data_IF_736049279143
#
_entry.id   IF_736049279143
#
_cell.length_a   1.000
_cell.length_b   1.000
_cell.length_c   1.000
_cell.angle_alpha   90.00
_cell.angle_beta   90.00
_cell.angle_gamma   90.00
#
_symmetry.space_group_name_H-M   'P 1'
#
loop_
_entity.id
_entity.type
_entity.pdbx_description
1 polymer ?
#
# COMPACT_ATOMS: atom_id res chain seq x y z
N UNK A 1 -13.68 -14.47 4.16
CA UNK A 1 -12.74 -13.58 5.43
C UNK A 1 -13.74 -12.58 6.60
N UNK A 2 -13.53 -12.55 7.56
CA UNK A 2 -14.31 -12.20 9.09
C UNK A 2 -12.96 -11.02 8.78
N UNK A 3 -13.91 -10.18 9.99
CA UNK A 3 -12.92 -9.09 10.06
C UNK A 3 -11.81 -9.52 11.22
N UNK A 4 -12.32 -10.70 12.18
CA UNK A 4 -11.08 -10.84 13.09
C UNK A 4 -9.95 -11.96 12.45
N UNK A 5 -10.43 -12.41 10.97
CA UNK A 5 -9.53 -13.07 10.07
C UNK A 5 -8.36 -12.23 9.58
N UNK A 6 -8.68 -11.45 9.25
CA UNK A 6 -8.29 -10.55 8.49
C UNK A 6 -6.85 -9.81 9.51
N UNK A 7 -7.42 -9.13 10.98
CA UNK A 7 -6.63 -8.57 11.52
C UNK A 7 -5.57 -9.57 12.28
N UNK A 8 -5.74 -10.72 11.96
CA UNK A 8 -4.51 -12.12 12.17
C UNK A 8 -3.70 -12.07 11.09
N UNK A 9 -3.89 -11.19 9.91
CA UNK A 9 -3.14 -11.58 8.70
C UNK A 9 -1.77 -10.31 8.99
N UNK A 10 -0.23 -11.13 8.99
CA UNK A 10 0.82 -10.09 9.77
C UNK A 10 0.75 -9.09 8.30
N UNK A 11 1.99 -8.19 8.49
CA UNK A 11 2.01 -7.01 7.71
C UNK A 11 2.79 -8.04 6.45
N UNK A 12 2.94 -7.77 5.34
CA UNK A 12 3.97 -8.47 4.77
C UNK A 12 4.89 -7.79 4.14
N UNK A 13 5.93 -8.35 4.46
CA UNK A 13 7.44 -7.26 4.49
C UNK A 13 8.08 -6.74 2.90
N UNK A 14 8.34 -5.58 2.68
CA UNK A 14 9.07 -5.45 1.31
C UNK A 14 9.97 -6.10 1.39
N UNK A 15 10.67 -6.64 -0.02
CA UNK A 15 11.90 -7.11 0.30
C UNK A 15 12.76 -6.26 -0.17
N UNK A 16 14.26 -5.96 0.32
CA UNK A 16 14.96 -4.86 0.53
C UNK A 16 16.44 -5.55 0.00
N UNK A 17 17.08 -4.76 -0.59
CA UNK A 17 18.49 -5.44 -0.75
C UNK A 17 18.97 -5.41 -0.04
N UNK A 18 20.22 -6.72 0.23
CA UNK A 18 21.19 -6.94 0.88
C UNK A 18 22.14 -5.81 1.33
N UNK A 19 22.46 -5.20 2.63
CA UNK A 19 23.06 -4.40 3.39
C UNK A 19 24.46 -4.31 2.89
N UNK A 20 25.13 -5.27 2.74
CA UNK A 20 26.30 -5.23 2.33
C UNK A 20 26.58 -5.06 0.50
N UNK A 21 25.58 -5.37 0.19
CA UNK A 21 25.54 -4.87 -2.07
C UNK A 21 25.05 -3.16 -1.78
N UNK A 22 24.05 -2.73 -0.94
CA UNK A 22 23.62 -1.56 -1.08
C UNK A 22 24.13 -0.57 -0.49
N UNK A 23 25.56 -0.69 0.26
CA UNK A 23 26.25 0.24 0.53
C UNK A 23 27.50 0.46 -0.67
N UNK A 24 27.30 0.18 -1.55
CA UNK A 24 27.98 -0.04 -3.34
C UNK A 24 27.41 0.63 -3.77
N UNK A 25 26.21 0.45 -4.46
CA UNK A 25 25.56 1.24 -5.39
C UNK A 25 24.50 2.19 -5.29
N UNK A 26 24.13 2.96 -6.21
CA UNK A 26 22.58 3.61 -6.23
C UNK A 26 21.48 3.37 -6.81
N UNK A 27 21.22 1.75 -6.59
CA UNK A 27 19.99 1.02 -6.81
C UNK A 27 19.38 1.34 -5.71
N UNK A 28 17.40 1.07 -6.50
CA UNK A 28 17.11 0.66 -5.63
C UNK A 28 16.86 -0.16 -4.53
N UNK A 29 16.90 0.66 -2.84
CA UNK A 29 16.68 -0.39 -1.75
C UNK A 29 15.26 -1.32 -1.46
N UNK A 30 14.30 -0.76 -1.60
CA UNK A 30 12.87 -1.21 -1.38
C UNK A 30 12.84 -1.51 -3.24
N UNK A 31 12.47 -3.07 -2.82
CA UNK A 31 12.61 -3.67 -4.31
C UNK A 31 11.21 -3.73 -4.48
N UNK A 32 9.94 -3.50 -3.96
CA UNK A 32 8.33 -3.61 -3.95
C UNK A 32 7.90 -4.48 -3.61
N UNK A 33 6.50 -4.47 -3.48
CA UNK A 33 6.03 -6.22 -3.31
C UNK A 33 5.53 -6.91 -4.90
N UNK A 34 5.48 -8.24 -4.62
CA UNK A 34 5.22 -9.16 -5.70
C UNK A 34 3.96 -9.34 -5.65
N UNK A 35 3.29 -9.68 -6.79
CA UNK A 35 1.67 -9.64 -6.86
C UNK A 35 1.08 -10.47 -5.80
N UNK A 36 1.62 -11.56 -5.46
CA UNK A 36 1.07 -12.53 -4.26
C UNK A 36 1.14 -12.23 -3.22
N UNK A 37 2.27 -11.17 -2.67
CA UNK A 37 2.39 -10.30 -0.98
C UNK A 37 1.48 -9.42 -1.72
N UNK A 38 1.57 -8.66 -2.57
CA UNK A 38 0.24 -7.26 -2.12
C UNK A 38 -0.67 -7.70 -2.18
N UNK A 39 -1.34 -8.31 -3.28
CA UNK A 39 -2.51 -8.73 -2.84
C UNK A 39 -3.13 -9.46 -1.43
N UNK A 40 -2.24 -10.41 -0.91
CA UNK A 40 -1.99 -10.72 0.75
C UNK A 40 -2.06 -9.73 1.47
N UNK A 41 -1.38 -8.85 1.59
CA UNK A 41 -1.54 -7.45 2.12
C UNK A 41 -2.50 -6.35 1.86
N UNK A 42 -2.86 -6.32 0.91
CA UNK A 42 -4.55 -6.23 0.86
C UNK A 42 -5.73 -6.66 1.18
N UNK A 43 -5.36 -8.33 1.59
CA UNK A 43 -6.67 -8.81 2.50
C UNK A 43 -6.27 -8.27 4.04
N UNK A 44 -5.44 -7.89 4.19
CA UNK A 44 -5.35 -7.15 5.46
C UNK A 44 -6.56 -5.89 5.84
N UNK A 45 -6.88 -5.02 4.99
CA UNK A 45 -7.32 -4.05 4.79
C UNK A 45 -9.21 -4.63 5.05
N UNK A 46 -9.82 -3.74 6.33
CA UNK A 46 -10.87 -3.97 6.86
C UNK A 46 -11.86 -3.51 6.35
N UNK A 47 -11.75 -2.57 5.16
CA UNK A 47 -13.01 -1.80 4.38
C UNK A 47 -13.61 -1.08 5.41
N UNK A 48 -12.74 -0.29 6.39
CA UNK A 48 -13.52 0.83 7.40
C UNK A 48 -14.96 1.45 6.88
N UNK A 49 -15.58 1.60 7.38
CA UNK A 49 -17.01 2.51 6.83
C UNK A 49 -16.38 3.82 7.29
N UNK A 50 -15.66 4.20 8.24
CA UNK A 50 -15.01 5.60 8.30
C UNK A 50 -13.59 5.47 8.00
N UNK A 51 -13.01 6.01 7.34
CA UNK A 51 -12.09 5.03 6.80
C UNK A 51 -10.74 6.38 7.04
N UNK A 52 -10.47 6.53 8.23
CA UNK A 52 -9.10 7.48 8.84
C UNK A 52 -7.99 7.22 7.95
N UNK A 53 -7.51 6.48 7.45
CA UNK A 53 -6.52 6.36 6.25
C UNK A 53 -6.65 7.25 5.09
N UNK A 54 -7.99 7.68 4.74
CA UNK A 54 -8.21 8.93 3.59
C UNK A 54 -7.76 9.81 4.27
N UNK A 55 -8.42 10.56 5.65
CA UNK A 55 -8.30 11.35 6.00
C UNK A 55 -6.93 11.95 6.75
N UNK A 56 -6.03 10.52 6.71
CA UNK A 56 -4.67 10.78 7.07
C UNK A 56 -3.76 11.62 5.67
N UNK A 57 -4.54 11.16 4.50
CA UNK A 57 -3.83 11.00 3.31
C UNK A 57 -3.67 12.70 2.71
N UNK A 58 -3.28 14.13 2.68
CA UNK A 58 -3.54 15.21 2.24
C UNK A 58 -4.34 15.24 0.86
N UNK A 59 -3.91 14.44 -0.40
CA UNK A 59 -4.93 14.70 -1.16
C UNK A 59 -6.49 14.06 -1.38
N UNK A 60 -6.67 13.19 -0.16
CA UNK A 60 -7.67 12.18 -0.29
C UNK A 60 -7.89 10.76 -0.82
N UNK A 61 -6.48 10.27 -1.53
CA UNK A 61 -6.85 9.28 -2.01
C UNK A 61 -7.79 8.02 -1.25
N UNK A 62 -8.72 7.29 -2.57
CA UNK A 62 -9.09 5.99 -1.89
C UNK A 62 -8.69 5.17 -2.28
N UNK A 63 -8.15 5.24 -0.52
CA UNK A 63 -7.44 3.72 -0.24
C UNK A 63 -8.38 2.95 -0.24
N UNK A 64 -9.20 2.63 0.59
CA UNK A 64 -10.29 1.02 0.82
C UNK A 64 -10.59 0.78 -0.55
N UNK A 65 -10.66 1.86 -1.72
CA UNK A 65 -10.95 1.34 -3.17
C UNK A 65 -10.25 0.95 -3.78
N UNK A 66 -9.21 1.22 -4.27
CA UNK A 66 -7.88 0.95 -4.73
C UNK A 66 -7.57 -0.64 -4.17
N UNK A 67 -7.64 -0.59 -2.59
CA UNK A 67 -7.11 -2.24 -1.79
C UNK A 67 -8.62 -3.06 -2.33
N UNK A 68 -9.66 -2.28 -2.25
CA UNK A 68 -10.48 -3.64 -2.89
C UNK A 68 -10.49 -4.18 -4.07
N UNK A 69 -9.95 -3.32 -5.14
CA UNK A 69 -10.05 -3.22 -6.58
C UNK A 69 -8.78 -4.68 -6.73
N UNK A 70 -7.26 -4.29 -5.93
CA UNK A 70 -6.21 -5.21 -5.80
C UNK A 70 -6.55 -5.82 -5.45
N UNK A 71 -7.29 -6.83 -4.13
CA UNK A 71 -7.98 -8.37 -3.83
C UNK A 71 -8.66 -8.35 -4.46
N UNK A 72 -9.30 -8.31 -5.63
CA UNK A 72 -9.79 -8.36 -6.48
C UNK A 72 -9.29 -9.03 -7.89
N UNK A 73 -8.10 -8.73 -7.69
CA UNK A 73 -7.16 -9.25 -9.06
C UNK A 73 -6.92 -8.01 -10.09
N UNK A 74 -7.74 -6.96 -9.52
CA UNK A 74 -7.85 -5.47 -10.72
C UNK A 74 -7.01 -4.87 -10.96
N UNK A 75 -6.07 -4.91 -11.10
CA UNK A 75 -5.17 -3.99 -11.50
C UNK A 75 -4.94 -2.51 -11.69
N UNK A 76 -5.72 -2.76 -12.80
CA UNK A 76 -6.12 -1.52 -13.67
C UNK A 76 -6.87 -0.86 -13.05
N UNK A 77 -8.60 -1.40 -12.17
CA UNK A 77 -9.00 -0.22 -11.55
C UNK A 77 -8.38 -0.14 -10.49
N UNK A 78 -7.41 -0.24 -9.60
CA UNK A 78 -6.47 -0.27 -8.68
C UNK A 78 -6.02 0.96 -8.97
N UNK A 79 -5.14 1.00 -10.09
CA UNK A 79 -4.18 2.58 -10.60
C UNK A 79 -5.00 3.30 -11.17
N UNK A 80 -6.53 3.06 -11.87
CA UNK A 80 -7.30 3.78 -12.12
C UNK A 80 -7.66 4.77 -11.24
N UNK A 81 -8.50 4.00 -10.00
CA UNK A 81 -8.51 4.62 -8.40
C UNK A 81 -7.75 5.46 -7.77
N UNK A 82 -6.21 5.22 -7.99
CA UNK A 82 -5.53 5.78 -7.07
C UNK A 82 -5.06 7.16 -7.95
N UNK A 83 -5.24 6.74 -9.05
CA UNK A 83 -4.96 8.15 -10.28
C UNK A 83 -6.36 9.39 -9.98
N UNK A 84 -7.14 8.49 -9.05
CA UNK A 84 -8.44 10.10 -9.66
C UNK A 84 -7.57 11.22 -8.51
N UNK A 85 -7.20 10.73 -7.55
CA UNK A 85 -6.57 11.99 -6.62
C UNK A 85 -5.28 12.22 -6.49
N UNK A 86 -4.52 10.96 -7.18
CA UNK A 86 -3.10 11.44 -7.02
C UNK A 86 -2.19 10.80 -8.20
N UNK A 87 -1.56 12.33 -8.78
CA UNK A 87 -1.41 12.29 -9.98
C UNK A 87 0.12 11.49 -9.92
N UNK A 88 1.12 10.93 -9.27
CA UNK A 88 1.91 10.46 -8.58
C UNK A 88 2.43 9.54 -8.04
N UNK A 89 1.35 8.65 -8.23
CA UNK A 89 1.39 7.28 -6.97
C UNK A 89 2.68 6.41 -6.91
N UNK A 90 3.57 6.35 -8.04
CA UNK A 90 4.88 5.50 -7.88
C UNK A 90 5.62 6.42 -7.27
N UNK A 91 5.45 7.77 -7.27
CA UNK A 91 6.15 8.62 -6.00
C UNK A 91 6.16 8.53 -4.82
N UNK A 92 4.54 9.24 -5.10
CA UNK A 92 4.15 9.33 -3.36
C UNK A 92 3.80 8.15 -2.51
N UNK A 93 4.14 6.63 -3.17
CA UNK A 93 4.21 5.55 -2.58
C UNK A 93 5.37 5.40 -1.73
N UNK A 94 6.81 5.60 -2.71
CA UNK A 94 7.85 5.62 -2.15
C UNK A 94 8.47 6.34 -0.82
N UNK A 95 7.91 7.73 -1.22
CA UNK A 95 8.75 9.42 -0.44
C UNK A 95 7.55 9.79 0.53
N UNK A 96 6.71 9.31 0.33
CA UNK A 96 5.17 10.35 1.30
C UNK A 96 5.89 9.83 2.76
N UNK A 97 5.78 10.49 3.80
CA UNK A 97 5.98 9.94 5.53
C UNK A 97 4.82 9.36 5.75
N UNK A 98 4.54 7.81 5.42
CA UNK A 98 2.92 7.59 6.11
C UNK A 98 2.73 7.18 7.23
N UNK A 99 3.87 7.23 8.31
CA UNK A 99 4.18 7.14 9.35
C UNK A 99 3.25 8.12 10.36
N UNK A 100 3.00 9.51 9.48
CA UNK A 100 2.72 10.58 10.34
C UNK A 100 1.66 10.57 9.23
N UNK A 101 1.00 9.77 8.10
CA UNK A 101 -0.08 9.96 7.43
C UNK A 101 -1.25 8.87 7.13
N UNK A 102 -1.46 8.29 6.15
CA UNK A 102 -2.27 7.24 5.90
C UNK A 102 -2.57 5.78 6.89
N UNK A 103 -1.01 5.60 7.23
CA UNK A 103 -0.70 4.58 8.16
C UNK A 103 -0.56 5.14 9.92
N UNK A 104 -0.34 6.22 10.00
CA UNK A 104 -0.66 6.54 11.30
C UNK A 104 -1.75 6.79 11.73
N UNK A 105 -2.62 6.62 10.75
CA UNK A 105 -4.21 7.44 11.67
C UNK A 105 -5.34 5.80 11.81
#
# INVERSE_FOLDING_TARGET
MTRQERMKIPRQEMPLQDKLIRRCNFEEVSLGLSEDLAIKEAERCLQCKKPKCVEGCPVGVLIPQFIKALRKGDINEAIRVMKIKNNLPAVCGRVCPQENQCEGN
#
